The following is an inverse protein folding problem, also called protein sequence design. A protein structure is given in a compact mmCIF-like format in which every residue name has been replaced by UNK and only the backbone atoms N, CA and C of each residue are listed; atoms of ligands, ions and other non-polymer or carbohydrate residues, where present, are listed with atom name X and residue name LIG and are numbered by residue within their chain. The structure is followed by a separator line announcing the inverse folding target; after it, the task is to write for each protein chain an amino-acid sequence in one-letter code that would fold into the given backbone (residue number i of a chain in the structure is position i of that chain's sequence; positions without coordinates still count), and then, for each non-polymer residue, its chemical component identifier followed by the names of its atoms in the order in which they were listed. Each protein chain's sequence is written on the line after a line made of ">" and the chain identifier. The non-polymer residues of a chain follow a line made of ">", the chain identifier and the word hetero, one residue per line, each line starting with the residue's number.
data_IF_481599148275
#
_entry.id   IF_481599148275
#
_cell.length_a   1.000
_cell.length_b   1.000
_cell.length_c   1.000
_cell.angle_alpha   90.00
_cell.angle_beta   90.00
_cell.angle_gamma   90.00
#
_symmetry.space_group_name_H-M   'P 1'
#
loop_
_entity.id
_entity.type
_entity.pdbx_description
1 polymer ?
#
# COMPACT_ATOMS: atom_id res chain seq x y z
N UNK A 1 64.18 7.75 -31.75
CA UNK A 1 62.96 7.67 -31.69
C UNK A 1 62.87 6.96 -30.47
N UNK A 2 61.73 7.74 -29.64
CA UNK A 2 61.63 7.08 -28.42
C UNK A 2 60.37 6.79 -28.56
N UNK A 3 59.55 5.76 -28.29
CA UNK A 3 57.89 5.76 -28.29
C UNK A 3 57.66 5.63 -26.97
N UNK A 4 56.58 6.59 -26.38
CA UNK A 4 56.15 6.71 -24.87
C UNK A 4 54.78 6.06 -25.12
N UNK A 5 54.10 4.70 -24.57
CA UNK A 5 53.64 4.07 -23.99
C UNK A 5 52.10 4.75 -23.17
N UNK A 6 51.53 5.09 -23.22
CA UNK A 6 50.31 5.81 -22.89
C UNK A 6 49.57 5.09 -21.84
N UNK A 7 49.95 4.32 -20.62
CA UNK A 7 49.14 4.05 -19.92
C UNK A 7 47.79 4.44 -19.63
N UNK A 8 46.41 3.84 -20.53
CA UNK A 8 45.08 4.32 -19.58
C UNK A 8 44.83 3.61 -18.10
N UNK A 9 45.25 4.46 -17.08
CA UNK A 9 44.46 3.94 -15.84
C UNK A 9 42.33 4.58 -16.08
N UNK A 10 41.77 3.05 -16.05
CA UNK A 10 40.57 3.14 -16.06
C UNK A 10 40.32 3.13 -14.32
N UNK A 11 39.73 4.56 -14.15
CA UNK A 11 39.05 4.38 -13.07
C UNK A 11 37.83 3.74 -12.79
N UNK A 12 38.03 2.18 -12.62
CA UNK A 12 36.45 1.66 -11.62
C UNK A 12 35.62 2.47 -10.74
N UNK A 13 34.59 3.05 -11.34
CA UNK A 13 33.58 3.18 -10.64
C UNK A 13 32.68 1.93 -10.13
N UNK A 14 33.18 1.44 -8.69
CA UNK A 14 32.48 0.67 -7.83
C UNK A 14 30.92 1.24 -7.85
N UNK A 15 30.29 1.15 -9.00
CA UNK A 15 28.44 0.91 -8.18
C UNK A 15 28.46 -0.54 -7.24
N UNK A 16 28.32 0.47 -5.71
CA UNK A 16 27.89 -0.39 -4.95
C UNK A 16 26.53 -0.12 -5.19
N UNK A 17 26.00 -1.57 -5.62
CA UNK A 17 23.94 -1.81 -5.80
C UNK A 17 23.98 -2.03 -4.24
N UNK A 18 22.93 -1.03 -3.82
CA UNK A 18 22.42 -2.18 -2.00
C UNK A 18 21.69 -3.25 -2.40
N UNK A 19 22.36 -4.28 -2.04
CA UNK A 19 22.18 -5.86 -2.28
C UNK A 19 21.46 -5.69 -0.99
N UNK A 20 19.75 -5.95 -0.66
CA UNK A 20 19.03 -5.64 0.24
C UNK A 20 18.82 -4.70 0.82
N UNK A 21 17.62 -3.80 -0.41
CA UNK A 21 16.11 -3.14 0.51
C UNK A 21 15.24 -4.52 0.86
N UNK A 22 15.68 -4.34 2.12
CA UNK A 22 14.03 -5.15 2.76
C UNK A 22 13.30 -3.49 3.04
N UNK A 23 11.71 -4.52 3.16
CA UNK A 23 11.02 -3.36 3.18
C UNK A 23 11.19 -2.85 4.68
N UNK A 24 11.24 -1.49 5.22
CA UNK A 24 11.89 -0.77 6.07
C UNK A 24 10.20 -0.24 6.76
N UNK A 25 10.25 -0.06 8.06
CA UNK A 25 8.74 0.40 8.67
C UNK A 25 8.34 1.93 8.38
N UNK A 26 6.81 1.52 7.76
CA UNK A 26 6.32 3.03 7.46
C UNK A 26 6.26 4.10 8.67
N UNK A 27 6.61 5.14 7.69
CA UNK A 27 6.57 6.56 9.02
C UNK A 27 5.02 6.63 9.80
N UNK A 28 5.53 7.31 10.74
CA UNK A 28 3.99 7.55 11.53
C UNK A 28 2.97 8.13 10.40
N UNK A 29 3.72 9.12 9.61
CA UNK A 29 2.73 10.03 8.90
C UNK A 29 1.87 8.85 7.24
N UNK A 30 2.93 7.87 7.12
CA UNK A 30 2.65 7.25 5.93
C UNK A 30 1.39 5.85 6.56
N UNK A 31 1.44 5.77 7.83
CA UNK A 31 0.50 5.17 9.05
C UNK A 31 -0.95 5.58 8.49
N UNK A 32 -0.77 6.76 9.05
CA UNK A 32 -1.66 7.57 9.22
C UNK A 32 -2.35 7.93 8.30
N UNK A 33 -1.92 8.00 7.31
CA UNK A 33 -2.87 7.93 5.81
C UNK A 33 -3.85 7.27 5.52
N UNK A 34 -3.51 5.97 5.82
CA UNK A 34 -4.36 4.91 5.74
C UNK A 34 -5.72 4.93 6.68
N UNK A 35 -5.66 5.67 8.04
CA UNK A 35 -6.53 5.82 9.02
C UNK A 35 -8.10 6.29 8.57
N UNK A 36 -9.22 5.91 8.50
CA UNK A 36 -10.46 6.21 8.27
C UNK A 36 -11.59 5.08 7.87
N UNK A 37 -12.68 5.80 7.21
CA UNK A 37 -13.46 5.17 6.85
C UNK A 37 -13.38 4.97 5.30
N UNK A 38 -13.72 3.66 4.60
CA UNK A 38 -13.43 3.45 3.05
C UNK A 38 -14.88 2.71 2.66
N UNK A 39 -14.92 2.92 1.28
CA UNK A 39 -15.26 2.07 0.38
C UNK A 39 -14.60 1.08 -0.18
N UNK A 40 -15.12 0.11 -0.71
CA UNK A 40 -14.09 -1.27 -1.27
C UNK A 40 -14.96 -1.90 -1.89
N UNK A 41 -14.75 -1.52 -3.67
CA UNK A 41 -14.36 -1.84 -4.86
C UNK A 41 -13.60 -2.48 -5.91
N UNK A 42 -14.25 -2.82 -7.21
CA UNK A 42 -13.04 -3.35 -8.28
C UNK A 42 -13.03 -1.49 -8.82
N UNK A 43 -11.33 -1.56 -9.16
CA UNK A 43 -11.43 -0.58 -9.70
C UNK A 43 -11.83 -0.27 -11.39
N UNK A 44 -12.51 0.81 -11.52
CA UNK A 44 -13.39 0.78 -12.21
C UNK A 44 -13.34 0.68 -13.85
N UNK A 45 -11.80 0.74 -14.06
CA UNK A 45 -11.09 0.01 -15.09
C UNK A 45 -10.82 -1.18 -15.35
N UNK A 46 -11.24 -2.26 -13.96
CA UNK A 46 -11.21 -3.84 -14.46
C UNK A 46 -11.85 -4.23 -15.32
N UNK A 47 -12.72 -4.09 -15.91
CA UNK A 47 -13.38 -4.50 -16.84
C UNK A 47 -14.46 -5.27 -16.45
N UNK A 48 -15.22 -5.28 -15.26
CA UNK A 48 -15.58 -5.87 -14.58
C UNK A 48 -17.39 -5.50 -15.24
N UNK A 49 -18.04 -6.61 -15.48
CA UNK A 49 -19.40 -5.89 -16.02
C UNK A 49 -20.26 -5.54 -15.15
N UNK A 50 -20.29 -6.64 -13.74
CA UNK A 50 -21.18 -5.92 -12.66
C UNK A 50 -20.30 -5.71 -11.03
N UNK A 51 -19.87 -4.52 -10.79
CA UNK A 51 -18.80 -4.32 -10.05
C UNK A 51 -19.92 -3.79 -8.57
N UNK A 52 -19.94 -4.80 -7.89
CA UNK A 52 -20.73 -4.75 -6.27
C UNK A 52 -19.78 -4.48 -5.54
N UNK A 53 -19.53 -3.57 -4.98
CA UNK A 53 -19.18 -2.94 -3.90
C UNK A 53 -19.07 -4.14 -2.34
N UNK A 54 -17.60 -4.31 -2.10
CA UNK A 54 -17.58 -5.04 -0.64
C UNK A 54 -18.23 -4.28 0.67
N UNK A 55 -17.76 -2.87 0.13
CA UNK A 55 -18.15 -1.85 1.42
C UNK A 55 -18.70 -0.76 0.77
N UNK A 56 -19.69 0.11 1.55
CA UNK A 56 -20.00 1.21 0.88
C UNK A 56 -19.69 2.35 1.49
N UNK A 57 -20.20 3.17 1.61
CA UNK A 57 -19.87 4.56 2.94
C UNK A 57 -21.37 4.54 3.96
N UNK A 58 -22.30 3.89 3.35
CA UNK A 58 -23.03 3.64 4.76
C UNK A 58 -22.84 2.44 5.24
N UNK A 59 -21.94 1.54 5.00
CA UNK A 59 -21.14 0.48 5.48
C UNK A 59 -20.05 -0.06 5.37
N UNK A 60 -18.96 0.48 5.56
CA UNK A 60 -17.98 1.31 5.19
C UNK A 60 -16.56 0.33 6.14
N UNK A 61 -15.60 -0.32 5.10
CA UNK A 61 -14.67 -0.56 6.00
C UNK A 61 -13.87 0.44 7.13
N UNK A 62 -13.56 0.02 8.06
CA UNK A 62 -12.68 1.11 9.11
C UNK A 62 -11.07 0.79 9.42
N UNK A 63 -10.48 1.89 9.09
CA UNK A 63 -8.98 1.47 9.09
C UNK A 63 -8.62 2.45 10.66
N UNK A 64 -8.42 1.64 11.91
CA UNK A 64 -8.13 2.24 13.21
C UNK A 64 -6.56 2.13 13.16
N UNK A 65 -5.76 3.44 14.47
CA UNK A 65 -4.43 3.27 14.23
C UNK A 65 -4.76 1.96 15.67
N UNK A 66 -3.59 1.43 15.41
CA UNK A 66 -2.97 0.57 17.23
C UNK A 66 -2.10 1.41 17.41
N UNK A 67 -0.85 1.75 16.65
CA UNK A 67 0.62 2.75 17.07
C UNK A 67 0.79 2.99 15.82
N UNK A 68 2.54 3.16 15.96
CA UNK A 68 3.09 4.08 14.91
C UNK A 68 3.03 3.40 13.46
N UNK A 69 3.37 2.14 14.03
CA UNK A 69 3.31 1.37 12.21
C UNK A 69 2.24 0.25 12.19
N UNK A 70 1.29 0.28 13.52
CA UNK A 70 0.83 -0.60 13.03
C UNK A 70 -1.04 0.03 13.14
N UNK A 71 -1.60 -0.71 12.01
CA UNK A 71 -3.25 -0.32 11.91
C UNK A 71 -3.94 -1.83 12.31
N UNK A 72 -5.06 -1.66 12.48
CA UNK A 72 -6.69 -2.53 12.94
C UNK A 72 -7.51 -2.35 11.74
N UNK A 73 -8.23 -3.69 10.81
CA UNK A 73 -8.69 -3.25 9.79
C UNK A 73 -9.85 -4.00 9.87
N UNK A 74 -11.35 -3.80 10.17
CA UNK A 74 -12.59 -3.87 9.63
C UNK A 74 -13.35 -3.27 8.68
N UNK A 75 -13.69 -4.40 7.86
CA UNK A 75 -14.60 -4.64 7.22
C UNK A 75 -16.35 -5.11 7.14
N UNK A 76 -17.19 -4.49 6.45
CA UNK A 76 -18.73 -5.65 7.11
C UNK A 76 -18.70 -6.78 6.60
N UNK A 77 -17.29 -7.62 5.72
CA UNK A 77 -17.46 -8.76 5.85
C UNK A 77 -16.65 -9.55 6.95
N UNK A 78 -16.24 -8.96 7.75
CA UNK A 78 -15.35 -9.15 8.88
C UNK A 78 -14.03 -8.77 9.45
N UNK A 79 -13.72 -9.03 10.19
CA UNK A 79 -12.16 -8.07 11.33
C UNK A 79 -10.96 -8.87 10.32
N UNK A 80 -10.01 -7.70 9.89
CA UNK A 80 -8.90 -8.42 9.29
C UNK A 80 -8.13 -8.43 9.99
N UNK A 81 -7.71 -8.02 10.97
CA UNK A 81 -6.84 -8.00 11.99
C UNK A 81 -6.01 -6.74 12.12
N UNK A 82 -4.57 -6.91 13.10
CA UNK A 82 -3.59 -6.22 12.75
C UNK A 82 -3.07 -6.35 11.95
N UNK A 83 -2.03 -5.09 11.24
CA UNK A 83 -1.14 -5.02 10.26
C UNK A 83 0.00 -4.36 10.43
N UNK A 84 0.80 -4.74 10.69
CA UNK A 84 2.60 -4.28 10.29
C UNK A 84 2.56 -3.06 8.92
N UNK A 85 2.56 -1.74 8.96
CA UNK A 85 2.65 -1.58 7.65
C UNK A 85 4.14 -0.71 7.53
N UNK A 86 4.54 -1.60 6.22
CA UNK A 86 5.82 -1.44 5.61
C UNK A 86 6.23 -0.32 4.75
N UNK A 87 7.12 0.30 4.32
CA UNK A 87 7.46 1.17 3.19
C UNK A 87 8.43 0.45 2.23
N UNK A 88 8.36 0.55 0.92
CA UNK A 88 8.90 -0.03 -0.26
C UNK A 88 8.95 0.36 -1.26
N UNK A 89 9.86 1.46 -1.77
CA UNK A 89 9.96 1.89 -3.76
C UNK A 89 8.19 2.30 -4.17
N UNK A 90 7.43 2.87 -2.83
CA UNK A 90 6.63 3.87 -2.73
C UNK A 90 4.98 2.84 -2.62
N UNK A 91 5.09 1.56 -2.32
CA UNK A 91 4.69 0.62 -1.92
C UNK A 91 4.71 0.54 -0.51
N UNK A 92 3.03 -0.21 0.04
CA UNK A 92 3.64 -0.15 1.07
C UNK A 92 2.46 -1.57 1.58
N UNK A 93 3.82 -2.16 2.00
CA UNK A 93 3.42 -3.77 2.68
C UNK A 93 2.84 -3.62 3.94
N UNK A 94 1.49 -4.69 3.71
CA UNK A 94 0.91 -4.72 5.37
C UNK A 94 1.45 -6.08 5.45
N UNK A 95 1.76 -6.50 6.80
CA UNK A 95 2.30 -7.67 7.53
C UNK A 95 1.65 -8.09 8.96
N UNK A 96 1.10 -9.24 9.18
CA UNK A 96 0.51 -10.16 9.75
C UNK A 96 1.58 -11.01 10.48
N UNK A 97 1.57 -11.26 11.45
CA UNK A 97 2.21 -11.79 12.81
C UNK A 97 2.35 -13.66 11.83
N UNK A 98 1.31 -13.89 11.61
CA UNK A 98 0.51 -15.16 11.07
C UNK A 98 1.45 -15.31 9.50
N UNK A 99 1.96 -14.50 8.98
CA UNK A 99 2.89 -14.56 7.73
C UNK A 99 2.12 -14.53 6.69
N UNK A 100 0.50 -14.03 7.00
CA UNK A 100 -0.28 -13.29 5.80
C UNK A 100 0.20 -11.52 5.84
N UNK A 101 -0.10 -11.30 3.79
CA UNK A 101 0.81 -10.15 3.63
C UNK A 101 -0.03 -9.82 2.37
N UNK A 102 -0.41 -8.09 2.60
CA UNK A 102 -1.00 -7.82 1.68
C UNK A 102 0.46 -6.50 1.09
N UNK A 103 0.01 -5.83 -0.19
CA UNK A 103 0.68 -4.53 -0.67
C UNK A 103 -0.41 -3.39 -1.31
N UNK A 104 -0.46 -2.52 -0.38
CA UNK A 104 -0.84 -1.31 -1.18
C UNK A 104 0.58 -0.42 -1.54
N UNK A 105 -0.87 0.34 -3.25
CA UNK A 105 -0.79 1.18 -3.19
C UNK A 105 -1.49 2.48 -4.11
N UNK A 106 -0.67 3.74 -3.34
CA UNK A 106 -1.28 4.89 -3.82
C UNK A 106 -1.52 5.55 -4.88
N UNK A 107 -2.97 5.50 -5.23
CA UNK A 107 -3.48 5.97 -6.79
C UNK A 107 -3.51 7.65 -6.57
N UNK A 108 -4.15 8.00 -5.46
CA UNK A 108 -4.17 9.92 -4.87
C UNK A 108 -4.59 9.58 -3.10
N UNK A 109 -4.18 10.72 -3.02
CA UNK A 109 -4.54 10.98 -1.75
C UNK A 109 -6.03 10.41 -1.10
N UNK A 110 -6.62 9.97 -1.84
CA UNK A 110 -8.15 9.66 -0.81
C UNK A 110 -8.50 8.02 -1.92
N UNK A 111 -7.23 7.12 -2.52
CA UNK A 111 -7.48 6.28 -2.98
C UNK A 111 -6.53 5.41 -3.19
N UNK A 112 -6.13 4.40 -2.77
CA UNK A 112 -5.26 3.34 -2.92
C UNK A 112 -6.03 2.00 -3.29
N UNK A 113 -5.11 1.10 -4.20
CA UNK A 113 -5.30 -0.39 -4.60
C UNK A 113 -4.97 -1.14 -3.02
N UNK A 114 -5.57 -2.36 -2.68
CA UNK A 114 -4.96 -3.42 -1.87
C UNK A 114 -4.75 -4.63 -2.86
N UNK A 115 -3.89 -5.09 -2.84
CA UNK A 115 -3.64 -6.64 -3.30
C UNK A 115 -3.47 -7.70 -2.76
N UNK A 116 -3.89 -8.77 -2.31
CA UNK A 116 -2.92 -10.08 -2.06
C UNK A 116 -2.50 -10.77 -3.03
N UNK A 117 -1.68 -11.88 -2.07
CA UNK A 117 -0.82 -13.00 -2.72
C UNK A 117 -1.56 -13.46 -3.94
N UNK A 118 -1.21 -13.55 -5.61
CA UNK A 118 -1.09 -14.56 -6.28
C UNK A 118 -1.35 -15.94 -5.96
N UNK A 119 -1.93 -16.33 -6.94
CA UNK A 119 -1.59 -18.61 -7.00
C UNK A 119 -0.34 -19.09 -6.40
N UNK A 120 0.72 -18.17 -6.56
CA UNK A 120 1.98 -18.56 -6.80
C UNK A 120 2.16 -18.13 -4.91
N UNK A 121 1.67 -17.34 -4.15
CA UNK A 121 2.05 -16.74 -2.95
C UNK A 121 3.38 -16.06 -3.17
N UNK A 122 3.64 -15.75 -4.13
CA UNK A 122 5.06 -14.83 -4.25
C UNK A 122 4.77 -13.64 -4.57
N UNK A 123 3.76 -13.35 -5.82
CA UNK A 123 3.66 -11.88 -6.25
C UNK A 123 2.67 -11.72 -5.55
N UNK A 124 2.22 -10.04 -5.42
CA UNK A 124 1.38 -9.09 -5.64
C UNK A 124 0.15 -9.54 -6.73
N UNK A 125 -1.42 -9.71 -6.51
CA UNK A 125 -2.33 -10.60 -7.41
C UNK A 125 -2.98 -8.76 -7.70
N UNK A 126 -2.73 -8.05 -8.40
CA UNK A 126 -2.73 -6.49 -8.95
C UNK A 126 -3.68 -6.86 -9.79
N UNK A 127 -4.02 -7.88 -10.62
CA UNK A 127 -5.07 -8.38 -11.46
C UNK A 127 -6.40 -8.50 -10.71
N UNK A 128 -6.37 -9.29 -9.14
CA UNK A 128 -7.47 -9.13 -8.05
C UNK A 128 -7.45 -8.09 -6.97
N UNK A 129 -6.43 -6.98 -7.40
CA UNK A 129 -6.61 -6.01 -6.72
C UNK A 129 -7.96 -5.10 -6.43
N UNK A 130 -8.19 -4.73 -4.89
CA UNK A 130 -9.45 -3.46 -4.68
C UNK A 130 -9.21 -2.32 -4.57
N UNK A 131 -9.90 -1.34 -4.97
CA UNK A 131 -9.57 -0.22 -4.60
C UNK A 131 -10.60 0.40 -3.17
N UNK A 132 -9.89 0.63 -2.47
CA UNK A 132 -10.34 1.23 -1.31
C UNK A 132 -10.09 3.38 -1.63
N UNK A 133 -11.44 3.57 -1.17
CA UNK A 133 -11.96 5.07 -1.48
C UNK A 133 -12.44 5.58 -0.32
N UNK A 134 -11.76 6.81 0.20
CA UNK A 134 -12.07 7.62 1.07
C UNK A 134 -13.30 7.51 1.29
N UNK A 135 -14.64 7.59 2.40
CA UNK A 135 -15.41 8.25 2.76
C UNK A 135 -15.88 9.44 2.90
N UNK A 136 -16.77 9.90 2.02
CA UNK A 136 -16.43 11.74 2.59
C UNK A 136 -16.50 12.32 4.28
N UNK A 137 -16.41 12.69 4.77
CA UNK A 137 -16.35 13.60 6.20
C UNK A 137 -17.88 13.74 6.26
N UNK A 138 -18.58 13.40 7.02
CA UNK A 138 -20.25 13.67 7.60
C UNK A 138 -19.85 14.87 7.65
N UNK A 139 -20.55 15.69 7.05
CA UNK A 139 -20.37 17.57 7.33
C UNK A 139 -22.16 18.18 8.11
N UNK A 140 -22.14 17.14 9.17
CA UNK A 140 -23.32 17.20 9.83
C UNK A 140 -23.31 17.86 11.23
N UNK A 141 -22.24 18.58 11.15
CA UNK A 141 -22.30 19.23 12.60
C UNK A 141 -21.54 21.01 12.32
N UNK A 142 -22.09 21.77 11.17
CA UNK A 142 -21.96 23.15 10.97
C UNK A 142 -22.97 23.64 10.79
N UNK A 143 -24.20 23.33 10.98
CA UNK A 143 -25.67 24.38 11.12
C UNK A 143 -26.43 23.88 12.00
N UNK A 144 -25.98 24.72 13.72
CA UNK A 144 -26.54 25.13 14.64
C UNK A 144 -26.39 26.47 15.41
N UNK A 145 -26.84 27.40 14.71
CA UNK A 145 -26.73 29.01 15.48
C UNK A 145 -27.84 29.14 15.26
#
# INVERSE_FOLDING_TARGET
>A
MKTRILLSALLGLSFALPLNASAEPASPEETTAFIGTWSIAWPDESGVIVNVPDATCDAPAVIERIDEETIHVATPGGDMGNWDVRSFDGRFPWWREDGQSLVSEWKGEDAFLLAGKDRTGIMSDWDNAKQWTRCPADETESQQD
#
